data_IF_246425229804
#
_entry.id   IF_246425229804
#
_cell.length_a   1.000
_cell.length_b   1.000
_cell.length_c   1.000
_cell.angle_alpha   90.00
_cell.angle_beta   90.00
_cell.angle_gamma   90.00
#
_symmetry.space_group_name_H-M   'P 1'
#
loop_
_entity.id
_entity.type
_entity.pdbx_description
1 polymer ?
#
# COMPACT_ATOMS: atom_id res chain seq x y z
N UNK A 1 61.83 -25.59 -41.93
CA UNK A 1 60.60 -25.68 -41.10
C UNK A 1 59.71 -25.26 -40.52
N UNK A 2 58.48 -24.84 -40.70
CA UNK A 2 57.05 -24.75 -39.88
C UNK A 2 57.34 -24.01 -38.69
N UNK A 3 56.42 -23.02 -37.65
CA UNK A 3 54.70 -22.66 -38.91
C UNK A 3 54.80 -21.80 -37.59
N UNK A 4 53.81 -20.76 -37.82
CA UNK A 4 53.31 -19.14 -37.25
C UNK A 4 52.31 -20.31 -35.89
N UNK A 5 52.15 -19.64 -35.04
CA UNK A 5 50.47 -19.06 -34.37
C UNK A 5 50.77 -18.91 -32.90
N UNK A 6 50.62 -16.91 -32.54
CA UNK A 6 49.37 -16.89 -32.59
C UNK A 6 48.72 -17.06 -31.02
N UNK A 7 49.19 -16.25 -29.69
CA UNK A 7 48.44 -16.18 -28.40
C UNK A 7 48.16 -15.06 -28.12
N UNK A 8 47.08 -14.54 -29.00
CA UNK A 8 45.92 -13.80 -28.53
C UNK A 8 45.29 -14.46 -27.55
N UNK A 9 46.06 -14.26 -26.06
CA UNK A 9 44.99 -14.90 -25.43
C UNK A 9 43.89 -13.37 -24.90
N UNK A 10 42.48 -13.68 -25.64
CA UNK A 10 41.31 -13.18 -25.56
C UNK A 10 40.97 -13.20 -23.86
N UNK A 11 40.87 -12.11 -23.53
CA UNK A 11 40.68 -11.24 -22.46
C UNK A 11 38.82 -11.33 -22.43
N UNK A 12 38.98 -12.58 -22.21
CA UNK A 12 37.35 -13.31 -21.84
C UNK A 12 36.45 -12.71 -20.55
N UNK A 13 36.03 -11.34 -21.06
CA UNK A 13 35.30 -10.42 -19.70
C UNK A 13 34.24 -11.92 -19.91
N UNK A 14 34.35 -12.23 -18.50
CA UNK A 14 33.11 -13.27 -18.14
C UNK A 14 32.35 -12.02 -17.72
N UNK A 15 31.40 -12.10 -18.40
CA UNK A 15 30.18 -11.12 -17.58
C UNK A 15 29.41 -11.86 -16.91
N UNK A 16 29.88 -11.82 -15.50
CA UNK A 16 29.40 -12.62 -14.22
C UNK A 16 28.33 -12.00 -14.58
N UNK A 17 27.32 -12.43 -15.15
CA UNK A 17 25.61 -11.90 -14.92
C UNK A 17 25.86 -11.91 -13.04
N UNK A 18 25.59 -10.50 -12.68
CA UNK A 18 25.28 -10.30 -11.55
C UNK A 18 23.86 -10.15 -11.56
N UNK A 19 23.30 -11.79 -11.51
CA UNK A 19 21.69 -12.15 -10.70
C UNK A 19 21.79 -12.00 -9.63
N UNK A 20 20.88 -11.15 -9.21
CA UNK A 20 20.83 -10.83 -7.52
C UNK A 20 20.27 -12.16 -7.10
N UNK A 21 21.31 -12.78 -6.64
CA UNK A 21 20.45 -13.95 -5.48
C UNK A 21 20.04 -13.04 -4.28
N UNK A 22 18.28 -13.05 -4.73
CA UNK A 22 17.68 -12.73 -3.07
C UNK A 22 18.02 -14.24 -2.08
N UNK A 23 19.04 -13.64 -1.04
CA UNK A 23 19.43 -14.15 -0.17
C UNK A 23 18.56 -15.22 0.54
N UNK A 24 18.79 -16.67 0.28
CA UNK A 24 18.05 -17.86 0.41
C UNK A 24 17.86 -17.52 1.62
N UNK A 25 16.66 -17.64 2.53
CA UNK A 25 16.43 -17.45 3.87
C UNK A 25 16.37 -19.19 4.62
N UNK A 26 17.02 -19.04 5.85
CA UNK A 26 16.83 -20.12 6.57
C UNK A 26 15.66 -20.25 7.44
N UNK A 27 14.61 -21.57 6.90
CA UNK A 27 13.48 -21.52 7.43
C UNK A 27 13.65 -21.74 9.05
N UNK A 28 14.37 -22.41 9.83
CA UNK A 28 14.47 -23.02 10.88
C UNK A 28 14.87 -21.49 12.08
N UNK A 29 15.79 -20.73 11.68
CA UNK A 29 16.02 -19.23 12.02
C UNK A 29 13.96 -18.54 11.99
N UNK A 30 13.52 -18.33 10.35
CA UNK A 30 12.23 -17.93 10.38
C UNK A 30 11.83 -18.32 11.36
N UNK A 31 11.24 -19.69 11.58
CA UNK A 31 10.37 -20.53 12.68
C UNK A 31 10.50 -19.61 14.43
N UNK A 32 11.90 -19.40 14.97
CA UNK A 32 12.43 -19.29 15.89
C UNK A 32 11.51 -17.56 15.88
N UNK A 33 12.07 -16.81 14.76
CA UNK A 33 11.63 -15.16 15.02
C UNK A 33 9.96 -15.29 14.81
N UNK A 34 9.92 -15.97 14.29
CA UNK A 34 8.15 -15.80 14.22
C UNK A 34 7.48 -16.19 15.46
N UNK A 35 7.82 -17.61 16.35
CA UNK A 35 7.57 -17.76 17.38
C UNK A 35 7.41 -16.57 18.60
N UNK A 36 8.60 -15.72 18.05
CA UNK A 36 8.74 -14.62 19.10
C UNK A 36 7.90 -13.40 18.83
N UNK A 37 7.43 -13.07 17.39
CA UNK A 37 7.55 -11.40 16.79
C UNK A 37 5.90 -11.73 16.55
N UNK A 38 5.38 -12.91 15.62
CA UNK A 38 4.65 -12.72 14.24
C UNK A 38 3.13 -13.81 15.07
N UNK A 39 3.17 -15.30 15.79
CA UNK A 39 2.18 -16.41 15.92
C UNK A 39 1.26 -14.92 16.73
N UNK A 40 1.47 -13.85 17.65
CA UNK A 40 0.20 -13.83 18.64
C UNK A 40 -0.59 -12.88 17.97
N UNK A 41 -0.23 -12.44 16.56
CA UNK A 41 -1.40 -11.82 15.78
C UNK A 41 -1.53 -12.82 14.61
N UNK A 42 -0.46 -13.61 14.17
CA UNK A 42 -0.83 -14.35 12.60
C UNK A 42 -1.19 -16.06 13.18
N UNK A 43 -1.27 -16.38 14.77
CA UNK A 43 -1.41 -17.50 14.77
C UNK A 43 -0.31 -18.85 14.62
N UNK A 44 -0.50 -19.49 15.85
CA UNK A 44 0.75 -20.34 15.32
C UNK A 44 1.00 -21.36 14.36
N UNK A 45 0.12 -21.36 13.57
CA UNK A 45 0.20 -21.93 12.24
C UNK A 45 -0.07 -21.26 11.10
N UNK A 46 -0.30 -19.72 11.29
CA UNK A 46 -0.37 -18.72 10.51
C UNK A 46 -1.84 -18.37 10.38
N UNK A 47 -2.88 -19.06 10.83
CA UNK A 47 -4.23 -19.11 10.30
C UNK A 47 -4.90 -17.10 10.63
N UNK A 48 -4.56 -16.88 10.90
CA UNK A 48 -4.35 -15.38 11.21
C UNK A 48 -5.49 -15.00 12.90
N UNK A 49 -5.18 -16.01 13.38
CA UNK A 49 -6.21 -16.56 14.28
C UNK A 49 -5.31 -16.41 15.51
N UNK A 50 -4.42 -15.70 15.90
CA UNK A 50 -3.13 -15.25 17.21
C UNK A 50 -4.47 -14.58 18.27
N UNK A 51 -4.50 -14.52 19.24
CA UNK A 51 -5.14 -14.29 20.24
C UNK A 51 -5.15 -12.65 20.58
N UNK A 52 -4.09 -12.03 19.57
CA UNK A 52 -4.41 -10.35 19.12
C UNK A 52 -5.45 -10.37 18.44
N UNK A 53 -5.83 -11.64 17.39
CA UNK A 53 -6.52 -11.59 16.22
C UNK A 53 -7.85 -10.64 16.18
N UNK A 54 -8.36 -11.14 17.41
CA UNK A 54 -9.66 -10.70 17.91
C UNK A 54 -10.19 -9.29 17.67
N UNK A 55 -8.46 -8.76 18.06
CA UNK A 55 -9.27 -7.39 18.85
C UNK A 55 -8.07 -6.66 17.78
N UNK A 56 -8.22 -6.90 16.64
CA UNK A 56 -7.28 -6.23 15.35
C UNK A 56 -8.68 -5.60 14.22
N UNK A 57 -8.51 -4.59 13.52
CA UNK A 57 -9.24 -4.25 12.87
C UNK A 57 -8.12 -3.40 11.73
N UNK A 58 -7.80 -4.00 10.63
CA UNK A 58 -8.71 -4.76 9.72
C UNK A 58 -7.72 -6.43 10.26
N UNK A 59 -8.51 -7.48 10.54
CA UNK A 59 -7.71 -8.60 10.60
C UNK A 59 -6.72 -9.44 10.59
N UNK A 60 -5.63 -9.83 10.75
CA UNK A 60 -4.22 -10.15 10.46
C UNK A 60 -4.94 -11.54 9.34
N UNK A 61 -3.61 -11.43 8.39
CA UNK A 61 -3.44 -12.21 7.11
C UNK A 61 -3.21 -13.43 7.75
N UNK A 62 -4.13 -14.33 7.19
CA UNK A 62 -4.50 -15.77 6.80
C UNK A 62 -3.05 -16.02 5.69
N UNK A 63 -1.87 -16.57 6.07
CA UNK A 63 -1.07 -16.99 5.62
C UNK A 63 -1.02 -18.48 5.42
N UNK A 64 -1.79 -19.15 5.62
CA UNK A 64 -2.12 -20.66 4.76
C UNK A 64 -2.68 -20.37 3.63
N UNK A 65 -3.94 -19.69 3.51
CA UNK A 65 -4.62 -19.70 2.23
C UNK A 65 -3.55 -19.23 1.10
N UNK A 66 -2.32 -18.57 1.28
CA UNK A 66 -0.98 -18.42 0.04
C UNK A 66 -1.71 -16.73 -0.95
N UNK A 67 -2.97 -16.04 -0.26
CA UNK A 67 -3.30 -15.37 -1.06
C UNK A 67 -3.03 -13.73 -0.45
N UNK A 68 -1.94 -13.09 -0.82
CA UNK A 68 -1.33 -11.74 -0.60
C UNK A 68 -1.93 -10.75 -0.84
N UNK A 69 -2.62 -9.92 -0.80
CA UNK A 69 -3.28 -8.57 -1.45
C UNK A 69 -2.35 -7.79 -1.81
N UNK A 70 -0.81 -7.77 -1.91
CA UNK A 70 -0.07 -6.55 -2.21
C UNK A 70 1.17 -7.68 -2.74
N UNK A 71 0.80 -7.60 -3.80
CA UNK A 71 1.33 -8.84 -4.72
C UNK A 71 2.12 -7.53 -6.16
N UNK A 72 3.05 -8.00 -6.41
CA UNK A 72 4.03 -7.75 -7.85
C UNK A 72 3.86 -8.40 -9.21
N UNK A 73 3.98 -9.63 -8.59
CA UNK A 73 3.44 -10.55 -9.59
C UNK A 73 1.87 -10.51 -10.40
N UNK A 74 1.56 -11.09 -11.70
CA UNK A 74 0.51 -10.73 -12.57
C UNK A 74 -0.79 -11.47 -11.89
N UNK A 75 -1.87 -10.97 -12.56
CA UNK A 75 -3.39 -11.62 -11.76
C UNK A 75 -3.40 -12.87 -11.70
N UNK A 76 -2.57 -13.61 -12.88
CA UNK A 76 -3.10 -15.21 -13.24
C UNK A 76 -1.97 -16.08 -11.91
N UNK A 77 -0.94 -15.13 -11.40
CA UNK A 77 0.03 -15.73 -10.78
C UNK A 77 -0.71 -15.89 -8.86
N UNK A 78 -0.81 -16.95 -8.65
CA UNK A 78 -1.36 -16.54 -7.22
C UNK A 78 -0.07 -16.35 -6.45
N UNK A 79 0.99 -16.65 -6.50
CA UNK A 79 2.15 -16.68 -5.89
C UNK A 79 3.18 -15.04 -5.68
N UNK A 80 2.84 -14.81 -4.91
CA UNK A 80 3.75 -13.17 -4.33
C UNK A 80 5.10 -13.40 -4.93
N UNK A 81 5.56 -12.38 -5.75
CA UNK A 81 7.39 -12.17 -5.39
C UNK A 81 8.12 -12.18 -3.58
N UNK A 82 9.27 -13.12 -3.71
CA UNK A 82 9.76 -13.32 -2.58
C UNK A 82 9.90 -11.63 -1.51
N UNK A 83 10.16 -10.54 -2.36
CA UNK A 83 10.39 -9.70 -2.56
C UNK A 83 9.07 -8.57 -1.60
N UNK A 84 8.09 -9.14 -2.23
CA UNK A 84 6.68 -8.95 -2.07
C UNK A 84 6.46 -9.05 -0.81
N UNK A 85 6.60 -10.25 0.11
CA UNK A 85 6.15 -10.84 1.63
C UNK A 85 7.92 -9.85 2.10
N UNK A 86 8.91 -10.21 1.86
CA UNK A 86 9.79 -9.38 2.44
C UNK A 86 9.90 -7.76 2.49
N UNK A 87 8.94 -6.84 1.63
CA UNK A 87 8.84 -5.47 1.63
C UNK A 87 7.61 -5.70 2.55
N UNK A 88 6.59 -6.66 2.31
CA UNK A 88 5.57 -6.53 3.64
C UNK A 88 5.64 -6.85 5.36
N UNK A 89 6.94 -7.62 5.62
CA UNK A 89 7.60 -7.56 6.62
C UNK A 89 8.16 -6.53 6.99
N UNK A 90 9.25 -5.52 5.94
CA UNK A 90 9.49 -4.59 6.17
C UNK A 90 8.97 -3.21 6.64
N UNK A 91 7.55 -3.38 6.50
CA UNK A 91 7.04 -2.02 6.69
C UNK A 91 7.11 -0.89 5.68
N UNK A 92 8.24 -0.46 4.85
CA UNK A 92 8.48 0.19 3.87
C UNK A 92 7.48 0.10 2.62
N UNK A 93 5.91 -0.24 3.12
CA UNK A 93 5.03 0.03 2.61
C UNK A 93 4.83 1.36 1.09
N UNK A 94 4.80 2.09 2.74
CA UNK A 94 4.54 3.82 2.29
C UNK A 94 5.51 4.81 2.47
N UNK A 95 5.95 5.22 1.45
CA UNK A 95 7.42 6.19 1.89
C UNK A 95 6.63 7.71 2.33
N UNK A 96 5.15 7.72 1.94
CA UNK A 96 4.58 9.23 2.30
C UNK A 96 3.68 9.02 3.41
N UNK A 97 3.49 8.03 4.47
CA UNK A 97 3.05 7.91 5.13
C UNK A 97 3.75 8.14 6.70
N UNK A 98 3.88 9.02 7.30
CA UNK A 98 4.61 8.37 8.58
C UNK A 98 4.63 7.43 9.21
N UNK A 99 3.96 6.39 9.65
CA UNK A 99 3.17 5.51 9.68
C UNK A 99 4.46 4.97 8.96
N UNK A 100 5.63 3.87 9.50
CA UNK A 100 6.24 2.89 9.01
C UNK A 100 6.35 1.31 8.72
N UNK A 101 5.10 1.19 9.26
CA UNK A 101 4.37 -0.19 9.49
C UNK A 101 3.94 -0.62 8.33
N UNK A 102 3.31 -1.52 7.89
CA UNK A 102 1.82 -1.64 7.34
C UNK A 102 0.88 -0.69 7.15
N UNK A 103 0.52 0.53 6.65
CA UNK A 103 -0.35 1.47 7.14
C UNK A 103 -1.43 1.08 7.24
N UNK A 104 -1.70 1.90 8.46
CA UNK A 104 -3.54 1.21 8.65
C UNK A 104 -3.40 0.27 9.11
N UNK A 105 -2.61 -0.37 9.55
CA UNK A 105 -3.13 -1.70 10.09
C UNK A 105 -2.22 -1.70 11.52
N UNK A 106 -2.19 -2.58 12.33
CA UNK A 106 -1.35 -2.91 13.32
C UNK A 106 -0.21 -4.02 12.82
N UNK A 107 0.31 -4.31 12.35
CA UNK A 107 1.46 -4.94 11.88
C UNK A 107 2.45 -3.63 11.59
N UNK A 108 3.46 -3.91 12.57
CA UNK A 108 4.75 -2.78 13.05
C UNK A 108 5.82 -2.65 11.65
N UNK A 109 6.46 -1.73 11.88
CA UNK A 109 7.69 -1.79 11.17
C UNK A 109 8.64 -2.79 11.95
N UNK A 110 9.19 -3.92 10.44
CA UNK A 110 10.23 -4.99 11.41
C UNK A 110 11.50 -4.30 11.05
N UNK A 111 11.90 -3.46 10.06
CA UNK A 111 13.19 -3.19 9.65
C UNK A 111 14.04 -2.84 10.58
N UNK A 112 13.49 -1.82 11.22
CA UNK A 112 13.98 -1.18 13.00
C UNK A 112 14.72 -1.74 13.84
N UNK A 113 14.12 -3.27 13.86
CA UNK A 113 14.31 -4.42 14.93
C UNK A 113 14.84 -5.50 14.51
N UNK A 114 14.58 -6.14 13.00
CA UNK A 114 15.26 -7.19 12.60
C UNK A 114 16.16 -6.34 11.36
N UNK A 115 17.47 -7.55 11.41
CA UNK A 115 18.62 -7.58 10.52
C UNK A 115 17.82 -7.92 8.78
N UNK A 116 17.92 -7.21 7.87
CA UNK A 116 17.87 -8.01 6.54
C UNK A 116 17.91 -8.92 6.27
N UNK A 117 18.93 -10.09 6.92
CA UNK A 117 18.68 -11.16 6.94
C UNK A 117 17.93 -12.11 7.29
N UNK A 118 17.42 -11.55 8.53
CA UNK A 118 16.12 -12.32 9.31
C UNK A 118 14.96 -12.28 9.00
N UNK A 119 14.55 -11.35 8.47
CA UNK A 119 13.55 -10.78 7.59
C UNK A 119 13.38 -11.18 6.44
N UNK A 120 14.69 -12.49 4.99
CA UNK A 120 14.44 -12.95 4.43
C UNK A 120 14.59 -14.89 5.26
N UNK A 121 15.30 -14.51 6.22
CA UNK A 121 15.08 -16.19 6.58
C UNK A 121 13.17 -16.19 7.33
N UNK A 122 12.35 -14.91 7.69
CA UNK A 122 10.86 -14.97 8.16
C UNK A 122 10.14 -15.21 6.50
N UNK A 123 10.84 -14.75 5.83
CA UNK A 123 10.13 -14.93 4.16
C UNK A 123 10.21 -16.45 3.69
N UNK A 124 11.31 -16.72 3.72
CA UNK A 124 11.39 -18.48 4.18
C UNK A 124 10.29 -19.27 4.86
N UNK A 125 10.24 -18.93 5.79
CA UNK A 125 9.23 -19.96 6.82
C UNK A 125 7.94 -19.32 6.24
N UNK A 126 7.56 -18.19 6.41
CA UNK A 126 6.02 -17.86 5.96
C UNK A 126 5.48 -18.33 4.89
N UNK A 127 6.11 -18.71 3.96
CA UNK A 127 5.49 -19.64 2.45
C UNK A 127 5.83 -20.90 2.89
N UNK A 128 6.19 -21.44 4.19
CA UNK A 128 6.04 -22.89 4.62
C UNK A 128 4.02 -23.41 4.48
N UNK A 129 3.35 -22.51 5.21
CA UNK A 129 2.33 -22.36 5.98
C UNK A 129 0.85 -22.49 4.62
N UNK A 130 1.64 -22.01 3.26
CA UNK A 130 0.76 -22.24 2.24
C UNK A 130 1.22 -23.08 1.38
N UNK A 131 2.76 -23.64 1.11
CA UNK A 131 3.16 -24.64 -0.10
C UNK A 131 3.69 -23.44 -0.75
N UNK A 132 4.33 -22.40 -1.01
CA UNK A 132 4.60 -21.72 -1.91
C UNK A 132 5.94 -21.98 -2.20
N UNK A 133 6.84 -23.09 -2.11
CA UNK A 133 8.10 -23.76 -2.59
C UNK A 133 8.29 -23.00 -3.46
N UNK A 134 7.48 -22.94 -4.55
CA UNK A 134 7.73 -22.65 -6.08
C UNK A 134 8.16 -21.19 -6.06
N UNK A 135 9.29 -20.72 -7.39
CA UNK A 135 9.33 -19.33 -7.67
C UNK A 135 8.11 -19.01 -8.43
N UNK A 136 7.75 -18.07 -8.16
CA UNK A 136 6.66 -17.25 -8.77
C UNK A 136 7.45 -16.67 -9.82
N UNK A 137 6.30 -16.11 -11.27
CA UNK A 137 6.54 -15.18 -11.88
C UNK A 137 6.88 -13.89 -11.74
N UNK A 138 7.65 -13.45 -12.52
CA UNK A 138 7.96 -11.98 -12.28
C UNK A 138 7.19 -10.91 -11.98
N UNK A 139 8.11 -9.85 -11.57
CA UNK A 139 6.83 -9.16 -11.04
C UNK A 139 6.05 -8.20 -12.43
N UNK A 140 5.34 -7.56 -12.75
CA UNK A 140 4.66 -6.61 -13.70
C UNK A 140 5.76 -5.91 -14.26
N UNK A 141 5.79 -6.01 -16.25
CA UNK A 141 6.35 -5.38 -16.87
C UNK A 141 5.70 -3.78 -17.17
N UNK A 142 6.51 -2.87 -16.97
CA UNK A 142 5.66 -2.12 -17.03
C UNK A 142 6.37 -0.98 -18.77
N UNK A 143 6.42 -1.88 -19.56
CA UNK A 143 7.15 -1.47 -20.89
C UNK A 143 6.31 -0.26 -21.42
N UNK A 144 5.06 0.05 -21.34
CA UNK A 144 4.64 0.39 -21.89
C UNK A 144 4.02 2.09 -20.66
N UNK A 145 4.48 2.13 -19.94
CA UNK A 145 3.81 3.50 -18.85
C UNK A 145 3.74 4.45 -20.09
N UNK A 146 2.34 4.91 -19.27
CA UNK A 146 1.69 6.19 -19.88
C UNK A 146 2.15 7.01 -18.84
N UNK A 147 2.67 7.89 -19.23
CA UNK A 147 3.25 9.14 -18.38
C UNK A 147 2.06 10.14 -18.44
N UNK A 148 2.13 10.69 -16.87
CA UNK A 148 1.03 11.44 -16.49
C UNK A 148 0.84 12.81 -17.28
N UNK A 149 -0.26 13.03 -17.82
CA UNK A 149 -0.65 14.52 -18.63
C UNK A 149 -2.06 14.81 -18.30
N UNK A 150 -2.62 16.19 -18.49
CA UNK A 150 -3.99 16.37 -18.72
C UNK A 150 -4.93 15.64 -19.69
N UNK A 151 -4.43 15.07 -20.23
CA UNK A 151 -5.30 14.05 -21.13
C UNK A 151 -5.38 12.89 -21.02
N UNK A 152 -4.15 12.33 -19.99
CA UNK A 152 -4.26 10.81 -19.53
C UNK A 152 -5.17 10.91 -18.22
N UNK A 153 -5.18 12.29 -17.92
CA UNK A 153 -5.89 12.26 -16.24
C UNK A 153 -7.25 12.84 -17.04
N UNK A 154 -7.66 12.99 -17.84
CA UNK A 154 -9.25 13.54 -18.24
C UNK A 154 -10.06 12.20 -18.80
N UNK A 155 -9.19 11.18 -19.79
CA UNK A 155 -9.24 9.62 -20.17
C UNK A 155 -9.84 8.52 -18.65
N UNK A 156 -8.53 8.97 -17.77
CA UNK A 156 -8.85 8.23 -16.24
C UNK A 156 -10.15 8.12 -15.84
N UNK A 157 -10.10 9.47 -15.61
CA UNK A 157 -11.58 10.42 -14.72
C UNK A 157 -12.88 9.88 -15.54
N UNK A 158 -13.11 9.65 -16.59
CA UNK A 158 -14.16 8.93 -17.38
C UNK A 158 -14.33 7.44 -17.29
N UNK A 159 -13.16 6.80 -17.14
CA UNK A 159 -13.01 5.26 -17.04
C UNK A 159 -13.57 4.79 -15.50
N UNK A 160 -12.79 5.47 -14.37
CA UNK A 160 -12.86 5.83 -13.22
C UNK A 160 -14.37 5.23 -12.59
N UNK A 161 -15.14 7.07 -13.22
CA UNK A 161 -16.72 7.16 -13.29
C UNK A 161 -17.03 6.09 -13.72
N UNK A 162 -17.21 5.36 -14.55
CA UNK A 162 -17.79 3.86 -15.68
C UNK A 162 -17.57 3.01 -14.23
N UNK A 163 -16.25 2.87 -13.98
CA UNK A 163 -15.45 1.23 -13.26
C UNK A 163 -15.36 1.34 -12.03
N UNK A 164 -15.50 2.33 -11.37
CA UNK A 164 -14.68 2.53 -9.91
C UNK A 164 -15.38 2.97 -9.10
N UNK A 165 -16.18 4.00 -9.28
CA UNK A 165 -17.08 5.12 -8.57
C UNK A 165 -18.13 4.28 -8.05
N UNK A 166 -18.63 2.88 -8.28
CA UNK A 166 -19.68 2.21 -7.62
C UNK A 166 -19.33 1.96 -6.45
N UNK A 167 -17.66 1.64 -5.96
CA UNK A 167 -17.37 1.75 -4.86
C UNK A 167 -16.39 2.76 -4.38
N UNK A 168 -15.31 3.17 -4.93
CA UNK A 168 -14.89 4.68 -5.06
C UNK A 168 -15.67 5.59 -4.11
N UNK A 169 -16.56 5.96 -5.03
CA UNK A 169 -17.17 7.44 -4.91
C UNK A 169 -16.96 7.80 -6.05
N UNK A 170 -17.74 8.82 -6.42
CA UNK A 170 -17.58 9.83 -7.43
C UNK A 170 -16.10 10.58 -7.54
N UNK A 171 -15.46 11.31 -6.29
CA UNK A 171 -14.67 11.63 -5.90
C UNK A 171 -13.32 10.76 -5.42
N UNK A 172 -13.79 9.73 -5.75
CA UNK A 172 -12.44 8.52 -4.88
C UNK A 172 -12.03 8.81 -3.69
N UNK A 173 -13.70 9.34 -2.56
CA UNK A 173 -13.33 9.09 -1.19
C UNK A 173 -13.59 7.92 -0.26
N UNK A 174 -13.68 7.03 -1.19
CA UNK A 174 -14.12 5.97 -0.57
C UNK A 174 -15.68 5.64 0.16
N UNK A 175 -16.29 6.70 -0.34
CA UNK A 175 -17.76 6.86 -0.02
C UNK A 175 -19.07 6.33 -1.09
N UNK A 176 -18.63 5.14 -1.60
CA UNK A 176 -19.28 4.64 -2.85
C UNK A 176 -20.59 3.99 -1.78
N UNK A 177 -22.05 3.63 -1.86
CA UNK A 177 -22.98 3.14 -1.72
C UNK A 177 -22.62 1.57 -0.96
N UNK A 178 -21.83 0.74 -1.67
CA UNK A 178 -21.99 -0.57 -1.80
C UNK A 178 -21.10 -0.81 -0.65
N UNK A 179 -22.38 -1.78 -0.02
CA UNK A 179 -21.49 -2.96 1.45
C UNK A 179 -20.44 -3.89 1.34
N UNK A 180 -19.01 -2.95 0.95
CA UNK A 180 -18.16 -4.20 0.72
C UNK A 180 -17.90 -5.48 1.90
N UNK A 181 -17.41 -6.47 0.98
CA UNK A 181 -16.69 -7.46 2.29
C UNK A 181 -15.68 -8.29 1.80
N UNK A 182 -14.38 -8.46 2.51
CA UNK A 182 -13.39 -9.83 2.27
C UNK A 182 -14.43 -10.97 2.00
N UNK A 183 -13.47 -12.23 1.14
CA UNK A 183 -14.11 -13.50 0.81
C UNK A 183 -14.31 -14.20 2.48
N UNK A 184 -13.75 -13.72 3.49
CA UNK A 184 -13.74 -14.06 4.90
C UNK A 184 -14.92 -13.67 5.45
N UNK A 185 -15.92 -12.47 4.80
CA UNK A 185 -16.93 -12.06 5.46
C UNK A 185 -16.92 -10.59 5.87
N UNK A 186 -15.43 -10.37 6.60
CA UNK A 186 -15.34 -8.94 6.77
C UNK A 186 -15.55 -7.85 6.32
N UNK A 187 -15.76 -6.55 7.11
CA UNK A 187 -16.15 -5.50 6.20
C UNK A 187 -15.10 -4.69 5.53
N UNK A 188 -15.21 -4.29 4.54
CA UNK A 188 -14.00 -3.68 4.25
C UNK A 188 -14.62 -2.49 3.32
N UNK A 189 -13.47 -1.45 3.01
CA UNK A 189 -13.18 0.07 2.59
C UNK A 189 -12.30 0.10 1.39
N UNK A 190 -12.76 0.69 0.46
CA UNK A 190 -12.49 1.61 -0.25
C UNK A 190 -11.53 2.52 0.11
N UNK A 191 -10.58 2.89 0.15
CA UNK A 191 -9.30 4.03 1.21
C UNK A 191 -9.58 4.98 0.23
N UNK A 192 -10.17 6.20 0.91
CA UNK A 192 -9.50 7.54 -0.01
C UNK A 192 -8.63 7.61 -0.39
N UNK A 193 -9.04 7.69 -1.74
CA UNK A 193 -7.71 8.05 -3.04
C UNK A 193 -7.26 9.48 -3.01
N UNK A 194 -8.09 10.51 -2.14
CA UNK A 194 -7.10 11.63 -2.06
C UNK A 194 -6.96 12.14 -0.56
N UNK A 195 -6.19 11.16 -0.17
CA UNK A 195 -5.31 10.55 0.98
C UNK A 195 -4.60 9.25 0.84
N UNK A 196 -3.26 9.94 -0.40
CA UNK A 196 -2.19 8.53 -0.55
C UNK A 196 -1.71 8.61 0.65
N UNK A 197 -1.83 9.08 1.68
CA UNK A 197 -0.57 8.82 2.82
C UNK A 197 -1.55 7.60 3.90
N UNK A 198 -2.60 7.41 3.17
CA UNK A 198 -3.42 5.71 3.99
C UNK A 198 -3.02 5.13 2.84
N UNK A 199 -2.78 4.62 1.98
CA UNK A 199 -2.30 3.81 1.52
C UNK A 199 -1.20 2.67 2.19
N UNK A 200 -1.87 1.18 1.60
CA UNK A 200 -0.97 0.50 2.07
C UNK A 200 0.17 0.23 1.60
N UNK A 201 0.16 0.58 0.11
CA UNK A 201 1.61 0.38 -0.18
C UNK A 201 2.20 1.75 -0.98
N UNK A 202 2.08 2.24 -1.85
CA UNK A 202 2.57 3.72 -1.68
C UNK A 202 1.30 4.32 -3.14
N UNK A 203 1.55 5.72 -3.34
CA UNK A 203 0.75 6.42 -4.14
C UNK A 203 1.86 6.23 -5.80
N UNK A 204 2.49 5.35 -6.12
CA UNK A 204 3.60 5.30 -7.40
C UNK A 204 2.37 5.40 -8.13
N UNK A 205 2.47 5.72 -9.51
CA UNK A 205 1.47 5.29 -10.86
C UNK A 205 1.98 3.68 -10.85
N UNK A 206 3.15 3.09 -11.23
CA UNK A 206 3.29 1.97 -10.85
C UNK A 206 2.32 0.90 -9.80
N UNK A 207 2.48 1.43 -8.90
CA UNK A 207 1.93 0.52 -7.75
C UNK A 207 0.47 0.40 -7.21
N UNK A 208 -0.21 1.67 -8.19
CA UNK A 208 -1.36 2.37 -8.36
C UNK A 208 -2.30 1.32 -9.87
N UNK A 209 -1.27 1.23 -10.73
CA UNK A 209 -1.34 0.38 -11.98
C UNK A 209 -1.32 -1.28 -11.41
N UNK A 210 -0.58 -1.68 -10.67
CA UNK A 210 -0.26 -2.71 -10.57
C UNK A 210 -1.65 -3.42 -9.40
N UNK A 211 -1.84 -2.44 -8.48
CA UNK A 211 -3.44 -2.97 -7.85
C UNK A 211 -4.75 -2.91 -8.74
N UNK A 212 -4.61 -2.28 -9.93
CA UNK A 212 -5.65 -2.35 -10.60
C UNK A 212 -5.65 -3.91 -11.66
N UNK A 213 -4.42 -3.98 -12.08
CA UNK A 213 -3.77 -4.77 -12.99
C UNK A 213 -4.28 -6.31 -12.16
N UNK A 214 -3.99 -6.22 -11.03
CA UNK A 214 -4.07 -7.36 -10.10
C UNK A 214 -5.63 -7.71 -9.33
N UNK A 215 -5.80 -6.73 -9.06
CA UNK A 215 -7.01 -6.56 -8.29
C UNK A 215 -6.50 -6.59 -6.80
N UNK A 216 -7.16 -6.87 -5.61
CA UNK A 216 -7.00 -7.09 -4.72
C UNK A 216 -7.35 -8.50 -3.67
N UNK A 217 -6.76 -9.37 -4.01
CA UNK A 217 -7.13 -11.19 -3.66
C UNK A 217 -7.50 -10.46 -2.36
N UNK A 218 -8.41 -11.42 -2.54
CA UNK A 218 -9.30 -11.23 -1.10
C UNK A 218 -10.34 -10.34 -0.46
N UNK A 219 -10.38 -9.93 -2.17
CA UNK A 219 -11.43 -8.91 -1.91
C UNK A 219 -12.16 -8.49 -3.22
N UNK A 220 -13.47 -7.74 -2.71
CA UNK A 220 -14.66 -7.62 -4.22
C UNK A 220 -13.62 -6.44 -4.93
N UNK A 221 -12.54 -5.94 -4.43
CA UNK A 221 -11.91 -5.33 -5.66
C UNK A 221 -11.12 -6.30 -7.11
N UNK A 222 -11.58 -6.50 -8.10
CA UNK A 222 -11.00 -7.29 -9.08
C UNK A 222 -9.93 -7.28 -9.43
N UNK A 223 -9.72 -8.17 -10.22
CA UNK A 223 -8.17 -7.81 -11.39
C UNK A 223 -9.34 -7.18 -12.98
N UNK A 224 -8.38 -6.08 -13.33
CA UNK A 224 -8.76 -4.96 -14.16
C UNK A 224 -8.01 -5.73 -15.71
N UNK A 225 -6.76 -6.78 -15.49
CA UNK A 225 -6.20 -7.01 -16.67
C UNK A 225 -6.69 -8.61 -16.75
N UNK A 226 -7.61 -8.82 -16.21
CA UNK A 226 -8.33 -10.19 -16.40
C UNK A 226 -9.24 -10.28 -17.88
N UNK A 227 -8.63 -11.05 -18.96
CA UNK A 227 -9.83 -10.96 -20.46
C UNK A 227 -10.83 -12.10 -20.23
N UNK A 228 -11.04 -12.41 -19.21
CA UNK A 228 -12.43 -13.05 -18.89
C UNK A 228 -13.39 -12.48 -18.14
N UNK A 229 -12.92 -11.40 -17.84
CA UNK A 229 -13.56 -10.57 -16.82
C UNK A 229 -14.55 -9.36 -17.53
N UNK A 230 -15.76 -9.19 -17.32
CA UNK A 230 -16.65 -8.14 -17.71
C UNK A 230 -16.41 -6.72 -17.99
N UNK A 231 -15.22 -6.85 -16.55
CA UNK A 231 -14.71 -5.20 -16.25
C UNK A 231 -13.44 -4.97 -16.81
N UNK A 232 -13.07 -5.77 -17.71
CA UNK A 232 -11.36 -5.81 -18.60
C UNK A 232 -10.86 -4.38 -18.73
N UNK A 233 -10.06 -4.12 -19.00
CA UNK A 233 -9.55 -3.13 -19.30
C UNK A 233 -7.82 -2.92 -20.26
N UNK A 234 -8.38 -2.50 -21.30
CA UNK A 234 -6.65 -2.24 -21.72
C UNK A 234 -5.48 -1.90 -20.60
N UNK A 235 -4.04 -2.11 -21.23
CA UNK A 235 -2.66 -1.38 -20.69
C UNK A 235 -3.15 0.08 -20.45
N UNK A 236 -3.47 0.56 -21.59
CA UNK A 236 -3.36 2.30 -21.60
C UNK A 236 -4.50 2.61 -20.70
N UNK A 237 -5.57 2.38 -21.00
CA UNK A 237 -6.64 2.47 -19.81
C UNK A 237 -6.57 2.54 -18.26
N UNK A 238 -6.01 1.28 -18.06
CA UNK A 238 -4.75 1.03 -16.37
C UNK A 238 -4.10 2.38 -16.43
N UNK A 239 -3.27 2.68 -16.97
CA UNK A 239 -2.74 3.90 -16.92
C UNK A 239 -3.29 5.04 -16.92
N UNK A 240 -4.51 5.24 -17.83
CA UNK A 240 -5.15 6.60 -17.65
C UNK A 240 -5.68 6.98 -16.24
N UNK A 241 -6.52 5.54 -15.96
CA UNK A 241 -6.72 5.56 -14.77
C UNK A 241 -5.99 5.39 -13.11
N UNK A 242 -4.96 4.70 -13.00
CA UNK A 242 -3.87 4.69 -12.82
C UNK A 242 -3.12 6.77 -11.95
N UNK A 243 -3.24 6.73 -13.50
CA UNK A 243 -2.72 8.69 -13.23
C UNK A 243 -3.86 9.83 -12.71
N UNK A 244 -4.88 9.18 -12.94
CA UNK A 244 -6.32 9.47 -12.42
C UNK A 244 -6.28 9.71 -10.85
N UNK A 245 -5.89 8.59 -10.29
CA UNK A 245 -6.12 8.12 -9.25
C UNK A 245 -4.36 8.64 -7.89
N UNK A 246 -3.71 8.98 -9.24
CA UNK A 246 -2.60 9.84 -8.25
C UNK A 246 -3.30 11.33 -8.46
N UNK A 247 -4.29 12.03 -9.47
CA UNK A 247 -3.89 13.55 -9.55
C UNK A 247 -5.39 13.97 -8.60
N UNK A 248 -5.77 12.96 -7.86
CA UNK A 248 -6.87 13.12 -7.12
C UNK A 248 -6.29 13.43 -5.26
N UNK A 249 -4.87 13.45 -5.08
CA UNK A 249 -4.31 13.29 -3.98
C UNK A 249 -4.32 14.86 -3.40
N UNK A 250 -5.00 15.13 -2.27
CA UNK A 250 -5.15 16.24 -1.12
C UNK A 250 -3.72 16.12 -0.20
N UNK A 251 -2.70 17.41 -0.63
CA UNK A 251 -1.33 17.39 -0.14
C UNK A 251 -1.43 17.86 0.07
N UNK A 252 -2.49 18.97 0.40
CA UNK A 252 -3.00 20.15 1.46
C UNK A 252 -3.27 20.06 2.72
N UNK A 253 -4.23 18.89 2.65
CA UNK A 253 -4.61 18.33 4.16
C UNK A 253 -3.83 17.22 4.40
N UNK A 254 -2.85 17.05 3.87
CA UNK A 254 -1.73 15.79 4.38
C UNK A 254 -1.38 15.81 6.05
N UNK A 255 -1.50 15.04 6.86
CA UNK A 255 -0.55 15.45 7.92
C UNK A 255 0.62 15.18 8.09
N UNK A 256 1.01 16.42 8.67
CA UNK A 256 2.72 16.50 8.97
C UNK A 256 3.09 16.05 10.54
N UNK A 257 4.14 15.95 10.51
CA UNK A 257 5.05 16.00 12.17
C UNK A 257 5.42 17.13 12.75
N UNK A 258 4.57 18.32 12.12
CA UNK A 258 4.05 19.43 12.74
C UNK A 258 2.72 19.35 13.67
N UNK A 259 2.98 19.47 15.03
CA UNK A 259 1.95 19.34 15.93
C UNK A 259 1.20 20.44 16.42
N UNK A 260 1.95 22.17 15.78
CA UNK A 260 2.03 22.95 15.79
C UNK A 260 0.65 23.98 15.04
N UNK A 261 -0.21 24.33 15.37
CA UNK A 261 -1.35 25.15 14.67
C UNK A 261 -0.81 26.42 14.13
N UNK A 262 -0.78 26.27 13.12
CA UNK A 262 -0.54 27.59 12.63
C UNK A 262 -1.23 28.93 12.19
N UNK A 263 -1.06 30.11 13.30
CA UNK A 263 -2.59 30.60 13.19
C UNK A 263 -2.15 32.21 12.53
N UNK A 264 -2.80 32.96 11.38
CA UNK A 264 -2.80 34.28 10.60
C UNK A 264 -3.56 35.07 11.87
N UNK A 265 -2.53 36.67 11.74
CA UNK A 265 -3.41 37.32 12.50
C UNK A 265 -4.27 38.06 11.63
N UNK A 266 -5.12 38.47 11.67
CA UNK A 266 -6.17 39.29 10.55
C UNK A 266 -6.36 40.52 11.90
N UNK A 267 -6.63 41.48 10.77
CA UNK A 267 -6.76 42.90 11.24
C UNK A 267 -8.55 42.86 10.94
N UNK A 268 -9.26 43.30 12.29
CA UNK A 268 -10.57 43.24 12.16
C UNK A 268 -11.52 42.44 12.95
N UNK A 269 -12.43 42.04 11.88
CA UNK A 269 -13.40 40.65 12.62
C UNK A 269 -12.88 39.35 12.12
N UNK A 270 -13.18 38.51 12.63
CA UNK A 270 -12.91 37.10 12.47
C UNK A 270 -13.71 36.40 11.81
N UNK A 271 -13.95 35.14 10.66
CA UNK A 271 -14.84 34.99 10.13
C UNK A 271 -15.56 34.23 11.03
N UNK A 272 -16.91 34.07 11.17
CA UNK A 272 -18.49 33.43 11.80
C UNK A 272 -18.62 32.47 11.28
N UNK A 273 -18.80 32.50 10.18
CA UNK A 273 -19.05 31.01 9.08
C UNK A 273 -17.98 30.03 8.72
N UNK A 274 -18.38 29.18 8.56
CA UNK A 274 -17.29 27.91 8.25
C UNK A 274 -17.65 27.82 6.90
N UNK A 275 -18.64 28.43 6.03
CA UNK A 275 -18.04 28.66 4.41
C UNK A 275 -17.51 30.14 4.21
N UNK A 276 -17.19 30.91 5.60
CA UNK A 276 -16.43 32.13 5.01
C UNK A 276 -15.33 31.98 3.98
N UNK A 277 -15.21 32.87 2.63
CA UNK A 277 -13.70 32.46 2.06
C UNK A 277 -12.42 32.62 2.19
N UNK A 278 -12.51 33.51 3.44
CA UNK A 278 -11.22 33.29 4.36
C UNK A 278 -10.97 32.21 4.90
N UNK A 279 -11.34 31.65 5.24
CA UNK A 279 -10.86 30.18 5.58
C UNK A 279 -9.50 29.95 4.26
N UNK A 280 -10.44 29.84 3.06
CA UNK A 280 -8.87 29.63 2.89
C UNK A 280 -7.94 29.92 2.48
N UNK A 281 -7.72 30.95 3.28
CA UNK A 281 -6.32 32.03 3.22
C UNK A 281 -5.50 31.90 4.66
N UNK A 282 -6.35 31.23 5.67
CA UNK A 282 -5.65 30.57 6.69
C UNK A 282 -4.84 28.77 6.29
N UNK A 283 -3.53 28.67 7.00
CA UNK A 283 -3.00 27.40 6.59
C UNK A 283 -3.60 26.41 7.33
N UNK A 284 -4.08 25.43 6.47
CA UNK A 284 -4.55 24.19 7.33
C UNK A 284 -3.23 23.28 7.99
N UNK A 285 -3.35 23.00 9.40
CA UNK A 285 -3.33 22.36 10.11
C UNK A 285 -3.89 20.69 10.50
N UNK A 286 -3.14 19.53 9.84
CA UNK A 286 -3.77 18.27 10.16
C UNK A 286 -2.84 17.65 11.05
N UNK A 287 -4.23 16.78 11.90
CA UNK A 287 -3.36 15.90 12.98
C UNK A 287 -4.16 14.93 12.43
N UNK A 288 -3.23 13.65 13.04
CA UNK A 288 -3.95 12.55 13.14
C UNK A 288 -4.50 11.48 14.55
N UNK A 289 -6.13 11.06 14.54
CA UNK A 289 -6.48 11.03 15.49
C UNK A 289 -5.96 9.73 15.72
N UNK A 290 -4.98 8.67 15.10
CA UNK A 290 -4.11 7.48 15.59
C UNK A 290 -2.82 7.08 15.96
N UNK A 291 -2.62 6.37 16.01
CA UNK A 291 -3.15 5.66 17.44
C UNK A 291 -3.19 6.07 18.58
N UNK A 292 -4.27 6.47 18.84
CA UNK A 292 -5.02 6.82 20.63
C UNK A 292 -4.30 6.07 21.16
N UNK A 293 -3.50 6.26 22.48
CA UNK A 293 -3.74 5.13 23.49
C UNK A 293 -4.97 5.53 24.71
N UNK A 294 -6.08 4.08 24.27
CA UNK A 294 -7.15 4.42 25.06
C UNK A 294 -7.55 3.44 25.81
N UNK A 295 -7.91 4.01 27.19
CA UNK A 295 -7.99 2.54 28.15
C UNK A 295 -9.40 1.86 28.02
N UNK A 296 -10.24 2.04 27.21
CA UNK A 296 -11.83 2.15 27.38
C UNK A 296 -12.31 1.38 26.31
N UNK A 297 -13.33 0.35 26.37
CA UNK A 297 -13.75 -0.05 25.30
C UNK A 297 -14.78 0.57 24.65
N UNK A 298 -14.28 0.65 23.34
CA UNK A 298 -14.64 1.36 22.10
C UNK A 298 -15.23 0.95 20.95
N UNK A 299 -15.61 0.63 19.87
CA UNK A 299 -15.61 0.05 18.75
C UNK A 299 -14.51 1.02 17.75
N UNK A 300 -13.44 -0.20 17.81
CA UNK A 300 -12.38 0.08 16.72
C UNK A 300 -12.93 0.34 15.35
N UNK A 301 -13.44 1.18 15.06
CA UNK A 301 -13.84 1.72 13.26
C UNK A 301 -13.85 3.12 13.17
N UNK A 302 -12.76 3.67 13.25
CA UNK A 302 -12.61 4.98 13.12
C UNK A 302 -13.11 5.34 11.68
N UNK A 303 -14.24 6.08 11.46
CA UNK A 303 -14.17 6.39 10.07
C UNK A 303 -13.33 8.23 9.72
N UNK A 304 -12.86 8.51 10.90
CA UNK A 304 -12.24 9.46 11.50
C UNK A 304 -10.78 9.38 11.48
N UNK A 305 -9.41 9.45 10.77
CA UNK A 305 -8.37 9.33 10.69
C UNK A 305 -7.72 10.06 10.99
N UNK A 306 -8.55 11.64 10.49
CA UNK A 306 -7.49 12.76 10.75
C UNK A 306 -8.48 13.99 10.82
N UNK A 307 -8.13 15.08 11.82
CA UNK A 307 -9.07 16.08 11.75
C UNK A 307 -7.68 17.53 11.27
N UNK A 308 -8.29 18.19 10.46
CA UNK A 308 -7.53 19.78 9.70
C UNK A 308 -8.36 20.60 10.53
N UNK A 309 -7.47 21.39 10.85
CA UNK A 309 -8.08 22.70 11.56
C UNK A 309 -7.16 23.99 10.75
N UNK A 310 -7.95 24.81 11.06
CA UNK A 310 -7.78 26.25 10.14
C UNK A 310 -7.97 27.46 11.48
N UNK A 311 -6.83 28.14 11.57
CA UNK A 311 -7.63 29.37 12.77
C UNK A 311 -6.61 30.63 12.26
N UNK A 312 -7.74 31.91 12.64
CA UNK A 312 -7.38 32.82 12.75
C UNK A 312 -7.46 33.76 14.17
N UNK A 313 -6.29 34.49 14.41
CA UNK A 313 -6.78 35.63 15.75
C UNK A 313 -6.55 36.98 15.72
N UNK A 314 -6.99 37.79 16.02
CA UNK A 314 -6.97 38.96 16.24
C UNK A 314 -6.76 39.70 17.74
N UNK A 315 -6.82 40.66 17.97
CA UNK A 315 -6.11 41.53 19.58
C UNK A 315 -7.34 41.19 20.69
N UNK A 316 -8.40 40.44 20.10
CA UNK A 316 -9.68 40.25 21.25
C UNK A 316 -10.04 38.73 21.02
N UNK A 317 -9.46 37.97 20.51
CA UNK A 317 -9.94 36.53 19.77
C UNK A 317 -9.21 35.56 19.24
#
# INVERSE_FOLDING_TARGET
>A
MKRKLLFLFALSIMLMSIQAWAAQGNKENGKTIYDKKCWWCHGENGAGDGPAGKFLNPPPRDLTAGWYKFKTTPFDEITPADEDIFRMISGGMNHISLWKGMSGTSMPNWDDVLKEQERWDLVAYIKTFSGLDKPAKGPIEYKNQIKSSKESIEKGKEIFKKMCAECHGEEGKGDGTKKLKDDLGFRTWPRNLSKPWTFRVNNDPKEIYTRISNGIPGTQMPSFADPSSKKTLSEEERWHVANYAVSIADDVKRPKDDTVLKVIRLEGDLPSKIDDPKWAEAQPTSFYLIPQIIAKERFFIPTIDSITARAFYNDKE
#
